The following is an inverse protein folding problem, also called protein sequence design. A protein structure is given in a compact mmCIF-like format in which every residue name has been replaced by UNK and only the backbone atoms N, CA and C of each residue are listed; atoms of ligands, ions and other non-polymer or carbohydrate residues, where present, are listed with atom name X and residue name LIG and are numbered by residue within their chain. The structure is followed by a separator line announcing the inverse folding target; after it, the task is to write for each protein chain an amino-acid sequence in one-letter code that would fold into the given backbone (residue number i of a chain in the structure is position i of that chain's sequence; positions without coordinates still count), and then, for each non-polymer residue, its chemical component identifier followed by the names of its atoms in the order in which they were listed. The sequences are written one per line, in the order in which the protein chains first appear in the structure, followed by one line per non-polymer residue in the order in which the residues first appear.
data_IF_317028654760
#
_entry.id   IF_317028654760
#
_cell.length_a   1.000
_cell.length_b   1.000
_cell.length_c   1.000
_cell.angle_alpha   90.00
_cell.angle_beta   90.00
_cell.angle_gamma   90.00
#
_symmetry.space_group_name_H-M   'P 1'
#
loop_
_entity.id
_entity.type
_entity.pdbx_description
1 polymer ?
#
# COMPACT_ATOMS: atom_id res chain seq x y z
N UNK A 1 0.41 13.02 -12.47
CA UNK A 1 0.16 13.06 -10.99
C UNK A 1 -0.17 12.17 -10.79
N UNK A 2 0.03 11.25 -9.12
CA UNK A 2 -0.43 10.33 -8.80
C UNK A 2 -1.78 9.89 -8.56
N UNK A 3 -2.94 9.62 -9.44
CA UNK A 3 -3.79 9.27 -9.02
C UNK A 3 -4.50 9.07 -8.32
N UNK A 4 -5.74 9.77 -7.53
CA UNK A 4 -6.22 9.70 -6.30
C UNK A 4 -7.80 9.33 -6.56
N UNK A 5 -8.04 8.67 -5.54
CA UNK A 5 -9.58 8.25 -5.56
C UNK A 5 -10.03 9.15 -3.96
N UNK A 6 -10.86 9.97 -4.58
CA UNK A 6 -11.85 10.49 -2.97
C UNK A 6 -12.89 9.81 -2.68
N UNK A 7 -13.21 8.91 -1.76
CA UNK A 7 -14.99 8.79 -1.46
C UNK A 7 -15.27 9.95 -0.32
N UNK A 8 -16.44 10.09 -0.70
CA UNK A 8 -17.29 10.94 0.01
C UNK A 8 -18.44 10.17 0.52
N UNK A 9 -18.85 9.59 2.24
CA UNK A 9 -19.67 8.71 2.50
C UNK A 9 -20.59 10.05 3.28
N UNK A 10 -20.70 10.42 3.43
CA UNK A 10 -21.45 12.13 3.96
C UNK A 10 -21.07 13.45 2.86
N UNK A 11 -22.30 13.64 2.67
CA UNK A 11 -21.64 15.03 1.91
C UNK A 11 -23.04 15.30 0.98
N UNK A 12 -22.94 16.18 0.25
CA UNK A 12 -23.98 16.52 -0.76
C UNK A 12 -24.33 15.03 -1.78
N UNK A 13 -23.47 14.63 -2.29
CA UNK A 13 -23.54 13.73 -3.13
C UNK A 13 -22.72 12.90 -2.73
N UNK A 14 -22.90 11.89 -1.86
CA UNK A 14 -22.15 10.78 -1.86
C UNK A 14 -22.01 9.90 -2.95
N UNK A 15 -20.35 8.99 -2.71
CA UNK A 15 -19.96 8.10 -3.77
C UNK A 15 -18.59 8.09 -3.87
N UNK A 16 -17.40 7.67 -5.43
CA UNK A 16 -16.46 8.04 -5.30
C UNK A 16 -16.10 8.76 -6.79
N UNK A 17 -15.07 9.69 -6.49
CA UNK A 17 -14.39 10.57 -7.13
C UNK A 17 -13.00 10.21 -7.71
N UNK A 18 -12.50 10.66 -8.69
CA UNK A 18 -11.31 10.67 -9.02
C UNK A 18 -10.42 12.00 -9.40
N UNK A 19 -11.27 12.88 -8.98
CA UNK A 19 -10.61 14.33 -9.18
C UNK A 19 -11.43 14.78 -7.39
N UNK A 20 -10.49 15.75 -7.31
CA UNK A 20 -10.51 16.72 -6.02
C UNK A 20 -11.52 18.19 -6.33
N UNK A 21 -10.61 19.05 -6.85
CA UNK A 21 -11.11 20.10 -7.79
C UNK A 21 -12.17 19.96 -8.69
N UNK A 22 -13.47 20.47 -8.63
CA UNK A 22 -14.32 20.18 -9.64
C UNK A 22 -15.04 18.83 -9.25
N UNK A 23 -14.69 18.05 -8.46
CA UNK A 23 -15.34 16.31 -7.74
C UNK A 23 -15.65 16.25 -6.84
N UNK A 24 -15.04 15.56 -5.43
CA UNK A 24 -15.29 15.49 -4.54
C UNK A 24 -15.21 16.88 -3.73
N UNK A 25 -14.51 17.93 -3.66
CA UNK A 25 -14.32 18.82 -2.53
C UNK A 25 -15.70 19.48 -2.68
N UNK A 26 -16.42 19.66 -3.65
CA UNK A 26 -17.99 20.72 -3.97
C UNK A 26 -19.22 19.80 -3.18
N UNK A 27 -18.80 18.61 -2.69
CA UNK A 27 -19.69 17.54 -2.27
C UNK A 27 -19.18 17.37 -0.58
N UNK A 28 -18.11 18.29 -0.29
CA UNK A 28 -17.83 18.23 1.51
C UNK A 28 -17.65 19.45 2.10
N UNK A 29 -17.16 20.44 0.52
CA UNK A 29 -17.14 21.88 1.44
C UNK A 29 -18.39 22.57 2.08
N UNK A 30 -18.18 23.55 3.33
CA UNK A 30 -19.40 23.81 3.74
C UNK A 30 -20.39 22.40 4.14
N UNK A 31 -20.48 21.31 4.16
CA UNK A 31 -21.33 20.37 4.70
C UNK A 31 -20.65 20.19 6.11
N UNK A 32 -21.87 20.65 7.02
CA UNK A 32 -21.37 20.18 8.55
C UNK A 32 -21.44 18.24 8.52
N UNK A 33 -20.08 17.88 9.39
CA UNK A 33 -19.85 16.31 9.50
C UNK A 33 -19.89 15.51 8.47
N UNK A 34 -19.35 16.09 7.03
CA UNK A 34 -18.77 15.26 5.81
C UNK A 34 -17.63 14.44 5.94
N UNK A 35 -18.09 13.07 5.84
CA UNK A 35 -17.10 11.86 6.06
C UNK A 35 -16.24 11.75 4.64
N UNK A 36 -15.41 12.10 4.38
CA UNK A 36 -14.55 11.35 3.39
C UNK A 36 -12.96 10.99 3.81
N UNK A 37 -12.45 10.67 2.37
CA UNK A 37 -11.20 10.10 2.61
C UNK A 37 -10.91 9.95 1.14
N UNK A 38 -9.43 10.22 1.01
CA UNK A 38 -8.45 9.79 -0.34
C UNK A 38 -7.80 9.07 0.02
N UNK A 39 -7.61 8.01 -1.43
CA UNK A 39 -6.56 7.04 -1.37
C UNK A 39 -6.06 6.29 -3.27
N UNK A 40 -4.54 5.79 -2.60
CA UNK A 40 -3.54 6.06 -3.99
C UNK A 40 -4.71 4.66 -5.01
N UNK A 41 -5.22 3.77 -5.19
CA UNK A 41 -6.03 3.02 -5.54
C UNK A 41 -7.27 2.71 -5.62
N UNK A 42 -8.45 3.02 -6.67
CA UNK A 42 -9.98 2.48 -6.76
C UNK A 42 -10.22 1.47 -6.01
N UNK A 43 -9.29 -0.19 -5.73
CA UNK A 43 -9.73 -0.83 -4.48
C UNK A 43 -9.79 -0.71 -3.04
N UNK A 44 -8.47 0.16 -2.69
CA UNK A 44 -8.73 0.82 -1.47
C UNK A 44 -10.01 1.95 -1.31
N UNK A 45 -9.90 2.63 -2.01
CA UNK A 45 -11.41 3.53 -2.02
C UNK A 45 -12.72 2.82 -2.20
N UNK A 46 -12.91 1.64 -2.64
CA UNK A 46 -14.07 0.70 -2.57
C UNK A 46 -14.62 0.10 -1.22
N UNK A 47 -13.04 -0.54 -0.68
CA UNK A 47 -13.08 -1.16 0.50
C UNK A 47 -13.37 -0.10 1.63
N UNK A 48 -12.94 1.31 1.48
CA UNK A 48 -13.35 1.96 2.72
C UNK A 48 -14.78 2.09 2.79
N UNK A 49 -15.22 2.24 1.54
CA UNK A 49 -16.56 2.77 1.29
C UNK A 49 -17.66 1.41 1.62
N UNK A 50 -17.15 0.13 1.10
CA UNK A 50 -18.11 -0.99 2.19
C UNK A 50 -18.02 -0.63 3.71
N UNK A 51 -16.79 -0.44 4.23
CA UNK A 51 -16.63 -0.64 5.74
C UNK A 51 -17.80 0.68 6.44
N UNK A 52 -17.52 1.73 5.89
CA UNK A 52 -18.04 3.20 6.22
C UNK A 52 -19.83 3.35 5.60
N UNK A 53 -20.02 2.30 4.78
CA UNK A 53 -21.50 2.23 4.52
C UNK A 53 -21.89 0.57 3.75
N UNK A 54 -22.30 -0.43 5.28
CA UNK A 54 -22.71 -1.40 4.75
C UNK A 54 -23.67 -1.73 4.36
N UNK A 55 -24.64 -0.80 5.02
CA UNK A 55 -26.51 -0.73 4.31
C UNK A 55 -26.72 -0.04 3.34
N UNK A 56 -25.58 0.32 2.35
CA UNK A 56 -25.93 0.90 0.96
C UNK A 56 -25.15 0.30 0.03
N UNK A 57 -25.80 0.34 -1.24
CA UNK A 57 -25.46 -0.11 -2.24
C UNK A 57 -24.12 0.25 -3.13
N UNK A 58 -23.33 -0.77 -3.89
CA UNK A 58 -22.05 -0.12 -4.74
C UNK A 58 -21.83 1.22 -5.17
N UNK A 59 -20.76 1.80 -4.81
CA UNK A 59 -20.73 3.64 -4.70
C UNK A 59 -20.70 4.23 -5.84
N UNK A 60 -21.66 4.72 -5.94
CA UNK A 60 -21.94 5.54 -7.25
C UNK A 60 -20.32 6.05 -7.81
N UNK A 61 -19.97 5.91 -9.10
CA UNK A 61 -19.19 6.31 -9.73
C UNK A 61 -19.40 7.94 -10.17
N UNK A 62 -18.27 8.69 -9.93
CA UNK A 62 -18.58 9.76 -10.45
C UNK A 62 -17.56 10.35 -11.87
N UNK A 63 -17.27 9.26 -12.56
CA UNK A 63 -16.13 9.11 -13.66
C UNK A 63 -16.05 8.02 -14.21
N UNK A 64 -15.66 8.21 -15.15
CA UNK A 64 -15.80 7.18 -16.29
C UNK A 64 -14.54 6.05 -15.58
N UNK A 65 -15.18 4.35 -15.62
CA UNK A 65 -14.05 3.77 -14.99
C UNK A 65 -13.27 3.36 -16.23
N UNK A 66 -13.82 3.34 -17.56
CA UNK A 66 -13.26 3.00 -18.81
C UNK A 66 -11.98 3.90 -19.23
N UNK A 67 -12.56 5.22 -18.69
CA UNK A 67 -11.83 6.19 -19.07
C UNK A 67 -10.02 6.20 -18.34
N UNK A 68 -10.07 5.81 -16.63
CA UNK A 68 -9.32 5.52 -16.11
C UNK A 68 -8.37 4.54 -16.27
N UNK A 69 -9.00 3.42 -16.65
CA UNK A 69 -8.40 2.05 -16.86
C UNK A 69 -7.71 2.61 -18.40
N UNK A 70 -8.25 2.87 -18.99
CA UNK A 70 -7.63 3.48 -20.24
C UNK A 70 -6.23 4.47 -20.27
N UNK A 71 -6.00 5.72 -19.53
CA UNK A 71 -4.71 6.39 -18.84
C UNK A 71 -3.78 5.23 -18.28
N UNK A 72 -3.89 4.27 -17.88
CA UNK A 72 -2.85 3.15 -17.26
C UNK A 72 -2.36 2.68 -18.87
N UNK A 73 -2.40 3.14 -20.00
CA UNK A 73 -1.78 2.35 -20.86
C UNK A 73 -0.07 1.54 -20.34
N UNK A 74 0.45 0.68 -20.56
CA UNK A 74 1.82 1.03 -20.20
C UNK A 74 2.87 1.86 -21.13
N UNK A 75 3.89 2.58 -21.22
CA UNK A 75 4.24 3.13 -22.00
C UNK A 75 4.94 1.52 -22.19
N UNK A 76 5.03 1.11 -23.50
CA UNK A 76 5.58 0.11 -23.99
C UNK A 76 7.14 0.79 -23.89
N UNK A 77 7.79 0.55 -22.39
CA UNK A 77 9.50 1.11 -22.29
C UNK A 77 9.67 -0.62 -22.25
N UNK A 78 10.50 -1.24 -22.89
CA UNK A 78 11.25 -2.11 -22.87
C UNK A 78 11.81 -2.88 -21.29
N UNK A 79 11.26 -3.38 -21.07
CA UNK A 79 11.56 -3.69 -19.44
C UNK A 79 12.95 -4.72 -19.10
N UNK A 80 13.60 -4.62 -18.50
CA UNK A 80 14.69 -5.05 -18.00
C UNK A 80 14.13 -6.49 -17.96
N UNK A 81 14.47 -7.73 -18.04
CA UNK A 81 14.48 -8.89 -18.16
C UNK A 81 14.96 -9.31 -16.65
N UNK A 82 14.43 -10.55 -15.88
CA UNK A 82 14.69 -10.27 -14.37
C UNK A 82 15.77 -11.25 -14.48
N UNK A 83 16.12 -12.43 -13.37
CA UNK A 83 15.27 -12.46 -12.23
C UNK A 83 15.25 -11.09 -11.53
N UNK A 84 13.82 -10.74 -11.04
CA UNK A 84 13.61 -9.96 -9.88
C UNK A 84 13.12 -10.79 -8.50
N UNK A 85 13.33 -10.35 -7.64
CA UNK A 85 12.77 -11.13 -5.90
C UNK A 85 11.98 -10.30 -5.24
N UNK A 86 11.09 -10.76 -4.79
CA UNK A 86 10.27 -10.17 -3.74
C UNK A 86 10.86 -10.63 -2.37
N UNK A 87 11.33 -10.29 -0.83
CA UNK A 87 12.28 -10.77 -0.48
C UNK A 87 11.51 -9.75 1.14
N UNK A 88 11.13 -10.34 2.35
CA UNK A 88 10.94 -10.13 3.75
C UNK A 88 12.03 -10.12 4.25
N UNK A 89 12.09 -8.70 5.33
CA UNK A 89 13.31 -8.52 6.59
C UNK A 89 12.02 -8.77 7.25
N UNK A 90 12.87 -10.00 8.23
CA UNK A 90 12.22 -10.31 9.43
C UNK A 90 13.58 -10.55 10.46
N UNK A 91 12.68 -10.31 12.19
CA UNK A 91 13.38 -9.84 13.14
C UNK A 91 13.25 -11.64 13.58
N UNK A 92 14.67 -11.11 14.01
CA UNK A 92 15.33 -13.16 14.46
C UNK A 92 14.34 -13.37 16.08
N UNK A 93 14.18 -12.25 16.45
CA UNK A 93 13.90 -12.61 17.70
C UNK A 93 13.03 -12.90 17.98
N UNK A 94 11.57 -12.47 17.05
CA UNK A 94 10.02 -12.94 17.41
C UNK A 94 9.93 -13.63 16.23
N UNK A 95 10.52 -13.75 15.16
CA UNK A 95 10.44 -14.71 13.48
C UNK A 95 9.37 -14.17 12.43
N UNK A 96 9.16 -12.77 13.34
CA UNK A 96 8.52 -11.82 12.19
C UNK A 96 8.60 -10.24 11.30
N UNK A 97 7.88 -10.99 10.16
CA UNK A 97 8.07 -10.12 8.85
C UNK A 97 8.00 -8.70 9.13
N UNK A 98 8.74 -7.86 9.36
CA UNK A 98 8.66 -6.45 9.78
C UNK A 98 8.64 -5.50 7.97
N UNK A 99 9.95 -6.18 6.95
CA UNK A 99 9.78 -5.31 6.03
C UNK A 99 9.75 -6.47 4.49
N UNK A 100 8.60 -5.66 3.83
CA UNK A 100 8.59 -6.16 2.20
C UNK A 100 9.69 -5.45 1.11
N UNK A 101 10.45 -5.97 0.54
CA UNK A 101 10.83 -5.24 -1.09
C UNK A 101 11.16 -5.96 -1.97
N UNK A 102 11.55 -5.87 -3.04
CA UNK A 102 11.91 -5.78 -4.80
C UNK A 102 13.01 -5.49 -4.67
N UNK A 103 14.22 -6.38 -5.81
CA UNK A 103 15.59 -5.75 -5.34
C UNK A 103 15.59 -7.25 -7.07
N UNK A 104 16.79 -6.93 -7.83
CA UNK A 104 17.66 -7.57 -8.94
C UNK A 104 18.37 -8.26 -8.21
N UNK A 105 19.29 -7.70 -7.20
CA UNK A 105 20.75 -7.89 -7.08
C UNK A 105 20.43 -7.99 -5.89
N UNK A 106 20.15 -9.53 -4.53
CA UNK A 106 19.79 -9.81 -3.20
C UNK A 106 20.89 -9.19 -2.78
N UNK A 107 22.18 -9.35 -2.96
CA UNK A 107 23.23 -9.14 -1.56
C UNK A 107 24.20 -8.01 -2.32
N UNK A 108 23.46 -7.45 -2.89
CA UNK A 108 23.88 -5.68 -3.11
C UNK A 108 22.36 -4.97 -1.88
N UNK A 109 21.36 -5.52 -2.43
CA UNK A 109 20.64 -5.12 -1.05
C UNK A 109 20.45 -5.20 0.03
N UNK A 110 20.62 -6.57 0.49
CA UNK A 110 21.45 -6.65 1.55
C UNK A 110 22.12 -5.58 2.63
N UNK A 111 23.54 -5.81 1.79
CA UNK A 111 24.52 -4.54 2.45
C UNK A 111 23.55 -3.09 2.32
N UNK A 112 23.02 -3.23 1.29
CA UNK A 112 22.27 -1.58 1.60
C UNK A 112 21.38 -1.89 2.86
N UNK A 113 20.47 -2.37 3.06
CA UNK A 113 19.77 -2.36 4.07
C UNK A 113 20.61 -2.29 5.44
N UNK A 114 22.11 -2.49 5.64
CA UNK A 114 22.81 -2.76 6.93
C UNK A 114 23.59 -1.62 6.65
N UNK A 115 23.82 -1.11 5.83
CA UNK A 115 24.04 0.63 5.87
C UNK A 115 23.41 1.37 6.63
N UNK A 116 23.69 2.92 7.49
CA UNK A 116 23.30 3.64 8.06
C UNK A 116 22.85 4.59 6.98
N UNK A 117 23.02 4.45 5.92
CA UNK A 117 21.78 5.33 4.83
C UNK A 117 20.47 5.26 5.48
N UNK A 118 19.86 6.34 5.87
CA UNK A 118 18.36 6.47 5.85
C UNK A 118 17.91 6.06 7.13
N UNK A 119 19.12 5.87 8.05
CA UNK A 119 18.52 6.08 9.01
C UNK A 119 17.24 6.63 10.35
N UNK A 120 16.55 7.13 9.72
CA UNK A 120 15.79 7.76 10.06
C UNK A 120 14.23 7.36 9.64
N UNK A 121 14.19 6.24 9.03
CA UNK A 121 13.18 5.32 8.41
C UNK A 121 12.90 4.78 9.60
N UNK A 122 11.49 3.96 9.71
CA UNK A 122 10.79 3.27 10.54
C UNK A 122 11.82 1.95 10.59
N UNK A 123 11.77 1.02 9.43
CA UNK A 123 12.80 -0.14 9.59
C UNK A 123 13.73 0.08 9.14
N UNK A 124 14.56 1.12 9.35
CA UNK A 124 16.11 1.14 9.70
C UNK A 124 16.73 1.35 11.27
N UNK A 125 15.32 1.58 11.91
CA UNK A 125 15.69 2.44 13.56
C UNK A 125 15.43 0.58 13.93
N UNK A 126 14.75 0.24 13.14
CA UNK A 126 14.36 -1.28 13.54
C UNK A 126 15.49 -2.44 13.30
N UNK A 127 16.07 -2.36 12.24
CA UNK A 127 17.42 -2.89 11.84
C UNK A 127 18.47 -2.59 12.60
N UNK A 128 18.85 -1.50 12.92
CA UNK A 128 19.76 -0.70 14.25
C UNK A 128 19.07 -1.73 15.60
N UNK A 129 17.81 -1.73 16.26
CA UNK A 129 17.54 -2.47 17.48
C UNK A 129 18.39 -3.75 17.32
N UNK A 130 17.71 -4.73 16.49
CA UNK A 130 18.30 -5.73 16.03
C UNK A 130 19.46 -5.92 16.54
N UNK A 131 20.47 -5.65 15.46
CA UNK A 131 22.46 -4.95 15.66
C UNK A 131 22.85 -4.95 17.18
N UNK A 132 21.59 -3.67 17.72
CA UNK A 132 22.11 -3.58 18.90
C UNK A 132 21.82 -4.93 20.30
N UNK A 133 21.11 -5.30 19.85
CA UNK A 133 21.52 -7.20 20.86
C UNK A 133 22.15 -8.11 20.01
N UNK A 134 22.89 -7.58 19.22
CA UNK A 134 24.25 -8.64 18.88
C UNK A 134 23.65 -9.81 17.88
N UNK A 135 22.59 -9.34 17.15
CA UNK A 135 22.01 -10.14 16.23
C UNK A 135 21.98 -9.35 14.84
N UNK A 136 21.83 -10.13 13.55
CA UNK A 136 21.65 -9.79 12.70
C UNK A 136 19.83 -10.10 11.61
N UNK A 137 19.19 -9.03 11.53
CA UNK A 137 18.27 -9.26 10.70
C UNK A 137 17.81 -10.65 9.64
N UNK A 138 17.62 -11.15 9.42
CA UNK A 138 17.16 -12.60 8.42
C UNK A 138 16.46 -11.59 6.86
N UNK A 139 16.88 -11.85 6.07
CA UNK A 139 16.47 -12.09 4.49
C UNK A 139 15.85 -13.14 3.78
N UNK A 140 14.36 -13.57 3.78
CA UNK A 140 14.12 -13.76 2.84
C UNK A 140 13.67 -13.83 1.56
N UNK A 141 14.07 -14.50 0.30
CA UNK A 141 13.30 -14.43 -0.56
C UNK A 141 11.97 -15.34 -0.65
N UNK A 142 11.30 -14.53 -1.15
CA UNK A 142 9.64 -15.07 -0.89
C UNK A 142 9.14 -15.81 -2.40
N UNK A 143 9.30 -15.00 -3.23
CA UNK A 143 8.88 -14.73 -4.82
C UNK A 143 10.30 -14.20 -5.62
N UNK A 144 9.85 -15.23 -7.19
CA UNK A 144 10.81 -14.51 -8.14
C UNK A 144 9.88 -14.13 -8.98
N UNK A 145 10.24 -13.06 -10.01
CA UNK A 145 9.43 -12.55 -11.08
C UNK A 145 10.51 -12.28 -12.51
N UNK A 146 9.87 -11.98 -13.52
CA UNK A 146 10.33 -12.07 -14.91
C UNK A 146 10.59 -10.29 -15.39
N UNK A 147 9.97 -9.45 -14.52
CA UNK A 147 9.90 -8.32 -14.93
C UNK A 147 10.37 -7.50 -13.75
N UNK A 148 10.19 -6.09 -13.74
CA UNK A 148 10.44 -4.92 -12.53
C UNK A 148 8.78 -4.85 -12.32
N UNK A 149 8.08 -5.03 -13.24
CA UNK A 149 6.39 -4.47 -12.91
C UNK A 149 5.69 -5.54 -12.01
N UNK A 150 6.58 -6.53 -12.14
CA UNK A 150 5.78 -8.14 -12.11
C UNK A 150 6.24 -8.03 -10.40
N UNK A 151 7.52 -7.45 -9.99
CA UNK A 151 8.20 -7.56 -8.59
C UNK A 151 7.45 -6.63 -7.42
N UNK A 152 6.93 -5.20 -8.48
CA UNK A 152 6.41 -4.16 -7.95
C UNK A 152 5.03 -5.04 -7.35
N UNK A 153 4.39 -5.44 -8.58
CA UNK A 153 2.71 -5.96 -8.43
C UNK A 153 3.33 -6.86 -7.19
N UNK A 154 3.54 -8.18 -7.25
CA UNK A 154 4.31 -8.84 -5.79
C UNK A 154 4.65 -8.17 -4.58
N UNK A 155 5.56 -7.28 -4.87
CA UNK A 155 5.84 -6.78 -3.76
C UNK A 155 4.52 -6.42 -2.61
N UNK A 156 3.75 -5.39 -3.51
CA UNK A 156 2.11 -4.85 -2.88
C UNK A 156 1.59 -5.83 -2.60
N UNK A 157 1.04 -7.43 -3.25
CA UNK A 157 0.59 -8.28 -2.81
C UNK A 157 1.07 -9.60 -1.71
N UNK A 158 2.28 -9.39 -1.35
CA UNK A 158 2.83 -9.91 0.15
C UNK A 158 2.64 -9.00 1.05
N UNK A 159 2.57 -7.26 0.93
CA UNK A 159 2.04 -6.71 2.30
C UNK A 159 0.58 -6.85 2.21
N UNK A 160 -0.34 -6.59 1.44
CA UNK A 160 -1.97 -7.37 1.55
C UNK A 160 -2.03 -8.20 2.42
N UNK A 161 -0.96 -9.47 1.92
CA UNK A 161 -1.06 -10.84 2.73
C UNK A 161 -0.46 -10.29 4.05
N UNK A 162 0.49 -10.10 4.54
CA UNK A 162 0.62 -10.08 6.06
C UNK A 162 0.00 -8.97 6.79
N UNK A 163 -0.84 -7.93 6.18
CA UNK A 163 -1.91 -7.16 6.71
C UNK A 163 -3.30 -8.10 7.22
N UNK A 164 -3.60 -9.11 6.09
CA UNK A 164 -4.73 -9.84 6.61
C UNK A 164 -3.90 -10.90 7.24
N UNK A 165 -2.78 -11.02 7.96
CA UNK A 165 -2.42 -11.48 9.34
C UNK A 165 -2.10 -11.00 10.09
N UNK A 166 -2.95 -9.79 10.46
CA UNK A 166 -2.39 -8.94 10.88
C UNK A 166 -1.15 -8.92 11.22
N UNK A 167 -0.51 -8.66 10.62
CA UNK A 167 1.24 -8.08 10.75
C UNK A 167 1.53 -6.68 10.14
N UNK A 168 1.93 -5.95 10.56
CA UNK A 168 1.85 -4.54 10.70
C UNK A 168 3.41 -4.56 9.88
N UNK A 169 3.89 -4.23 8.43
CA UNK A 169 5.33 -4.01 7.97
C UNK A 169 5.64 -2.31 7.99
N UNK A 170 6.48 -2.23 8.62
CA UNK A 170 7.55 -0.60 8.60
C UNK A 170 7.67 -0.45 6.55
N UNK A 171 6.94 -0.65 5.56
CA UNK A 171 7.37 0.01 4.97
C UNK A 171 6.84 1.60 4.75
N UNK A 172 7.33 2.51 3.92
CA UNK A 172 7.71 3.56 3.76
C UNK A 172 6.28 4.51 2.54
N UNK A 173 5.87 3.49 1.83
CA UNK A 173 4.72 3.70 0.85
C UNK A 173 3.47 3.96 1.32
N UNK A 174 2.76 4.94 0.75
CA UNK A 174 1.59 5.16 1.01
C UNK A 174 0.45 3.85 0.88
N UNK A 175 0.66 3.83 -0.14
CA UNK A 175 -0.60 2.65 -0.56
C UNK A 175 -0.56 1.26 0.42
N UNK A 176 0.77 1.00 0.97
CA UNK A 176 1.12 -0.33 2.10
C UNK A 176 0.13 0.25 3.15
N UNK A 177 0.66 1.51 3.31
CA UNK A 177 -0.11 2.03 4.84
C UNK A 177 -1.32 2.30 4.83
N UNK A 178 -2.04 2.71 3.36
CA UNK A 178 -3.53 2.49 3.12
C UNK A 178 -3.84 0.89 3.55
N UNK A 179 -3.44 0.48 2.82
CA UNK A 179 -3.70 -1.57 3.01
C UNK A 179 -3.26 -1.91 4.39
N UNK A 180 -2.91 -1.36 5.51
CA UNK A 180 -2.86 -1.85 6.66
C UNK A 180 -3.86 -1.59 7.35
N UNK A 181 -3.82 -0.09 7.02
CA UNK A 181 -5.10 0.47 8.18
C UNK A 181 -6.30 0.34 7.96
N UNK A 182 -6.74 0.10 6.53
CA UNK A 182 -8.45 -0.61 5.85
C UNK A 182 -7.91 -2.22 6.99
N UNK A 183 -7.21 -3.18 6.55
CA UNK A 183 -7.53 -4.41 6.91
C UNK A 183 -7.38 -4.54 8.54
N UNK A 184 -6.44 -3.49 9.43
CA UNK A 184 -6.82 -3.64 10.43
C UNK A 184 -8.11 -2.85 11.30
N UNK A 185 -8.94 -1.92 10.41
CA UNK A 185 -9.98 -1.51 10.94
C UNK A 185 -11.03 -2.49 10.69
N UNK A 186 -11.06 -3.48 9.91
CA UNK A 186 -12.43 -4.38 9.23
C UNK A 186 -12.27 -5.02 10.38
N UNK A 187 -10.85 -5.56 10.93
CA UNK A 187 -10.96 -6.87 12.01
C UNK A 187 -11.36 -6.78 13.40
N UNK A 188 -11.37 -4.93 14.02
CA UNK A 188 -11.34 -4.66 14.64
C UNK A 188 -13.47 -4.27 15.11
N UNK A 189 -13.82 -3.69 14.02
CA UNK A 189 -14.71 -3.75 13.54
C UNK A 189 -15.61 -5.38 13.84
N UNK A 190 -15.49 -6.04 14.23
CA UNK A 190 -16.16 -7.66 13.93
C UNK A 190 -15.96 -8.35 15.21
N UNK A 191 -15.02 -7.21 16.14
CA UNK A 191 -15.47 -7.86 17.47
C UNK A 191 -15.97 -7.24 18.08
#
# INVERSE_FOLDING_TARGET
MKSKFYVVVKGEKPGIYNKWDGGAKQNVEGYKGAIYKSFSTLELAEIWWKQMSPDQQNPKYHFDQKEVASEIQPTEVEEEQGPYYTYLIIDPRSQMPFYVGQTHDMEYRKTSHLRDSYKHRAYKKWIASIRKDGLEPEFQIVDTQPTKADSLRSETEWVKKLAYQGIRVLNGWREHKEWIDLVHREKNSSQ
#
